data_IF_202548529044
#
_entry.id   IF_202548529044
#
_cell.length_a   1.000
_cell.length_b   1.000
_cell.length_c   1.000
_cell.angle_alpha   90.00
_cell.angle_beta   90.00
_cell.angle_gamma   90.00
#
_symmetry.space_group_name_H-M   'P 1'
#
loop_
_entity.id
_entity.type
_entity.pdbx_description
1 polymer ?
#
# COMPACT_ATOMS: atom_id res chain seq x y z
N UNK A 1 -58.28 19.95 23.02
CA UNK A 1 -57.13 20.71 22.17
C UNK A 1 -56.17 20.40 22.43
N UNK A 2 -55.61 18.74 22.70
CA UNK A 2 -54.19 18.72 23.04
C UNK A 2 -53.48 17.41 22.56
N UNK A 3 -54.39 16.80 21.67
CA UNK A 3 -54.09 15.28 21.45
C UNK A 3 -53.77 14.41 20.22
N UNK A 4 -53.56 15.36 19.36
CA UNK A 4 -53.56 15.49 17.79
C UNK A 4 -51.85 15.53 17.28
N UNK A 5 -50.97 15.70 18.42
CA UNK A 5 -49.60 16.09 17.50
C UNK A 5 -48.19 15.51 18.14
N UNK A 6 -48.90 14.27 19.07
CA UNK A 6 -47.58 13.44 18.60
C UNK A 6 -47.53 12.35 17.85
N UNK A 7 -49.13 11.68 17.54
CA UNK A 7 -48.47 10.53 16.57
C UNK A 7 -47.64 10.92 15.11
N UNK A 8 -47.76 12.28 14.58
CA UNK A 8 -47.38 12.17 13.60
C UNK A 8 -45.34 12.64 13.43
N UNK A 9 -44.87 12.18 14.54
CA UNK A 9 -43.25 12.49 14.94
C UNK A 9 -42.43 10.65 14.92
N UNK A 10 -43.61 10.20 15.52
CA UNK A 10 -43.05 8.76 15.57
C UNK A 10 -43.17 8.00 14.37
N UNK A 11 -44.01 8.36 13.63
CA UNK A 11 -43.80 6.78 12.13
C UNK A 11 -42.69 7.73 11.85
N UNK A 12 -42.19 9.20 11.43
CA UNK A 12 -41.00 9.36 11.02
C UNK A 12 -39.75 8.79 10.99
N UNK A 13 -39.71 9.09 12.47
CA UNK A 13 -38.22 7.88 13.08
C UNK A 13 -38.42 6.71 13.16
N UNK A 14 -39.57 5.90 12.67
CA UNK A 14 -39.24 4.15 12.49
C UNK A 14 -39.22 4.16 11.21
N UNK A 15 -39.35 5.23 9.76
CA UNK A 15 -38.78 4.84 8.74
C UNK A 15 -37.55 4.95 8.42
N UNK A 16 -36.56 5.85 9.57
CA UNK A 16 -35.63 6.27 9.23
C UNK A 16 -34.42 5.04 9.81
N UNK A 17 -35.27 4.62 10.67
CA UNK A 17 -34.04 3.17 11.41
C UNK A 17 -33.82 1.84 10.32
N UNK A 18 -35.11 1.72 9.67
CA UNK A 18 -34.97 0.76 8.20
C UNK A 18 -34.37 0.69 7.55
N UNK A 19 -33.77 2.00 7.03
CA UNK A 19 -32.66 2.60 6.06
C UNK A 19 -31.01 2.55 6.73
N UNK A 20 -31.00 2.21 7.59
CA UNK A 20 -29.57 2.05 8.25
C UNK A 20 -28.90 1.15 8.55
N UNK A 21 -29.63 -0.16 8.00
CA UNK A 21 -29.13 -1.68 7.72
C UNK A 21 -28.35 -2.09 6.28
N UNK A 22 -28.49 -1.14 5.14
CA UNK A 22 -27.91 -1.78 4.39
C UNK A 22 -26.39 -0.88 3.53
N UNK A 23 -25.87 -0.97 4.63
CA UNK A 23 -24.28 -0.60 4.57
C UNK A 23 -23.14 -1.03 5.20
N UNK A 24 -23.02 -2.13 5.45
CA UNK A 24 -22.01 -3.14 5.82
C UNK A 24 -21.57 -3.67 4.68
N UNK A 25 -21.05 -2.52 3.48
CA UNK A 25 -20.22 -3.51 2.63
C UNK A 25 -19.49 -3.52 3.13
N UNK A 26 -19.08 -4.64 3.46
CA UNK A 26 -17.96 -5.63 3.93
C UNK A 26 -17.22 -5.14 2.55
N UNK A 27 -16.30 -4.18 2.52
CA UNK A 27 -15.04 -4.39 1.74
C UNK A 27 -14.25 -5.27 1.51
N UNK A 28 -14.68 -6.27 1.42
CA UNK A 28 -14.22 -7.56 0.96
C UNK A 28 -12.83 -6.89 0.14
N UNK A 29 -11.48 -7.29 0.39
CA UNK A 29 -10.72 -6.50 -0.20
C UNK A 29 -9.82 -7.61 -1.22
N UNK A 30 -10.09 -7.81 -2.24
CA UNK A 30 -9.61 -8.71 -3.02
C UNK A 30 -8.30 -8.53 -3.51
N UNK A 31 -7.70 -9.76 -2.55
CA UNK A 31 -6.17 -9.64 -2.43
C UNK A 31 -5.78 -10.04 -3.85
N UNK A 32 -4.84 -9.18 -4.25
CA UNK A 32 -4.54 -9.44 -5.88
C UNK A 32 -3.45 -10.53 -5.96
N UNK A 33 -4.17 -11.62 -6.28
CA UNK A 33 -2.71 -12.76 -6.60
C UNK A 33 -1.63 -12.78 -7.07
N UNK A 34 -0.65 -13.22 -7.15
CA UNK A 34 0.47 -13.30 -7.53
C UNK A 34 0.44 -14.17 -9.05
N UNK A 35 0.77 -13.46 -10.12
CA UNK A 35 1.00 -14.00 -11.31
C UNK A 35 1.64 -15.06 -11.04
N UNK A 36 1.46 -16.39 -12.24
CA UNK A 36 2.21 -17.89 -12.04
C UNK A 36 3.60 -17.39 -12.70
N UNK A 37 3.57 -16.48 -13.45
CA UNK A 37 5.43 -16.00 -13.91
C UNK A 37 6.15 -15.37 -12.99
N UNK A 38 5.23 -14.79 -12.55
CA UNK A 38 5.82 -14.24 -10.89
C UNK A 38 6.24 -15.16 -9.61
N UNK A 39 5.54 -16.01 -9.81
CA UNK A 39 5.45 -17.26 -8.78
C UNK A 39 6.74 -18.24 -8.77
N UNK A 40 7.10 -18.73 -10.17
CA UNK A 40 8.12 -19.05 -10.32
C UNK A 40 9.62 -18.41 -10.36
N UNK A 41 9.71 -17.18 -10.25
CA UNK A 41 10.06 -16.13 -10.01
C UNK A 41 11.10 -16.19 -8.65
N UNK A 42 10.04 -16.07 -7.80
CA UNK A 42 10.40 -15.79 -6.16
C UNK A 42 11.42 -16.91 -5.80
N UNK A 43 12.40 -15.90 -5.40
CA UNK A 43 13.92 -16.90 -4.66
C UNK A 43 13.21 -17.91 -3.58
N UNK A 44 14.16 -19.01 -4.22
CA UNK A 44 13.92 -20.69 -3.02
C UNK A 44 14.99 -20.46 -2.16
N UNK A 45 16.05 -19.60 -2.33
CA UNK A 45 16.97 -20.09 -1.30
C UNK A 45 17.85 -18.13 -1.03
N UNK A 46 16.85 -17.86 0.19
CA UNK A 46 16.72 -17.13 1.12
C UNK A 46 17.17 -17.51 2.28
N UNK A 47 17.80 -16.14 2.71
CA UNK A 47 17.90 -16.33 4.48
C UNK A 47 17.96 -14.79 4.96
N UNK A 48 16.93 -14.90 5.75
CA UNK A 48 15.77 -16.33 6.36
C UNK A 48 14.69 -16.71 5.03
N UNK A 49 14.12 -17.77 4.82
CA UNK A 49 13.41 -17.92 4.02
C UNK A 49 11.81 -17.55 3.78
N UNK A 50 11.63 -17.22 2.56
CA UNK A 50 10.25 -16.93 2.37
C UNK A 50 9.32 -18.15 2.09
N UNK A 51 8.68 -17.93 3.28
CA UNK A 51 7.28 -18.55 3.45
C UNK A 51 5.75 -18.56 2.94
N UNK A 52 5.51 -16.91 2.43
CA UNK A 52 4.13 -16.41 2.23
C UNK A 52 4.86 -14.65 1.13
N UNK A 53 4.35 -14.65 -0.29
CA UNK A 53 4.30 -13.46 -0.70
C UNK A 53 2.80 -13.07 -0.88
N UNK A 54 2.69 -11.50 -0.73
CA UNK A 54 1.78 -10.42 -0.81
C UNK A 54 1.87 -9.75 -1.98
N UNK A 55 1.39 -9.87 -3.33
CA UNK A 55 1.66 -8.51 -4.27
C UNK A 55 1.00 -6.97 -3.86
N UNK A 56 1.86 -6.06 -3.59
CA UNK A 56 1.60 -4.98 -3.32
C UNK A 56 0.80 -4.06 -4.50
N UNK A 57 2.23 -3.95 -5.75
CA UNK A 57 1.77 -3.37 -7.20
C UNK A 57 2.38 -3.84 -7.67
N UNK A 58 2.24 -3.59 -9.35
CA UNK A 58 2.90 -3.97 -10.20
C UNK A 58 2.69 -2.24 -11.46
N UNK A 59 4.21 -2.44 -12.08
CA UNK A 59 4.32 -1.51 -13.09
C UNK A 59 5.05 -2.21 -14.17
N UNK A 60 4.61 -1.24 -15.48
CA UNK A 60 5.56 -1.79 -16.82
C UNK A 60 6.44 -0.60 -17.44
N UNK A 61 7.85 -1.00 -17.55
CA UNK A 61 8.30 0.46 -18.23
C UNK A 61 9.27 -0.59 -19.07
N UNK A 62 9.17 0.28 -20.51
CA UNK A 62 10.52 -0.21 -21.22
C UNK A 62 10.42 -1.53 -21.90
N UNK A 63 9.22 -2.38 -21.78
CA UNK A 63 8.86 -3.42 -21.86
C UNK A 63 9.31 -4.65 -20.68
N UNK A 64 9.62 -3.81 -19.85
CA UNK A 64 9.79 -4.72 -18.28
C UNK A 64 8.74 -4.60 -17.25
N UNK A 65 8.20 -5.49 -17.22
CA UNK A 65 7.58 -5.52 -15.69
C UNK A 65 8.20 -5.74 -14.53
N UNK A 66 7.35 -5.02 -13.78
CA UNK A 66 8.18 -4.88 -12.33
C UNK A 66 7.13 -5.00 -10.96
N UNK A 67 7.35 -6.33 -10.69
CA UNK A 67 6.32 -6.07 -9.58
C UNK A 67 6.66 -6.22 -7.83
N UNK A 68 6.32 -5.69 -7.37
CA UNK A 68 6.44 -4.75 -5.66
C UNK A 68 5.44 -6.09 -4.53
N UNK A 69 6.29 -6.95 -4.43
CA UNK A 69 5.49 -7.97 -3.01
C UNK A 69 6.57 -7.07 -1.99
N UNK A 70 4.88 -7.82 -0.93
CA UNK A 70 5.65 -8.15 0.22
C UNK A 70 5.90 -9.83 0.65
N UNK A 71 7.08 -10.18 1.15
CA UNK A 71 7.96 -11.35 1.17
C UNK A 71 7.71 -11.52 2.25
N UNK A 72 7.10 -12.86 3.49
CA UNK A 72 7.06 -13.07 4.91
C UNK A 72 8.39 -13.98 5.14
N UNK A 73 8.80 -13.60 6.46
CA UNK A 73 9.81 -14.94 6.33
C UNK A 73 8.91 -15.53 7.78
N UNK A 74 9.06 -17.35 8.78
CA UNK A 74 8.67 -17.65 9.50
C UNK A 74 8.40 -16.83 10.28
N UNK A 75 9.19 -15.31 10.98
CA UNK A 75 8.84 -14.59 11.90
C UNK A 75 7.47 -13.96 11.70
N UNK A 76 7.02 -13.71 10.46
CA UNK A 76 6.08 -13.05 10.01
C UNK A 76 6.10 -11.69 9.69
N UNK A 77 7.51 -10.81 10.18
CA UNK A 77 8.11 -9.61 9.48
C UNK A 77 7.80 -9.57 7.73
N UNK A 78 6.97 -8.65 7.29
CA UNK A 78 7.08 -8.43 5.93
C UNK A 78 8.16 -7.61 5.43
N UNK A 79 9.07 -8.10 4.15
CA UNK A 79 9.98 -7.45 3.58
C UNK A 79 9.92 -7.17 1.93
N UNK A 80 9.89 -5.82 1.64
CA UNK A 80 9.93 -5.10 0.44
C UNK A 80 10.52 -6.62 -0.03
N UNK A 81 10.26 -7.13 -1.28
CA UNK A 81 10.67 -7.65 -2.99
C UNK A 81 10.55 -7.16 -4.09
N UNK A 82 11.05 -7.29 -5.00
CA UNK A 82 10.76 -6.55 -6.47
C UNK A 82 11.67 -7.19 -7.35
N UNK A 83 10.59 -8.12 -7.90
CA UNK A 83 10.65 -8.90 -9.26
C UNK A 83 10.66 -8.12 -10.39
N UNK A 84 11.27 -8.46 -11.69
CA UNK A 84 11.14 -7.87 -13.12
C UNK A 84 11.04 -9.22 -13.36
N UNK A 85 10.36 -8.97 -14.95
CA UNK A 85 9.99 -9.78 -15.80
C UNK A 85 10.29 -9.87 -17.06
N UNK A 86 10.68 -10.09 -17.96
CA UNK A 86 10.96 -9.63 -19.27
C UNK A 86 11.07 -11.02 -20.43
N UNK A 87 9.90 -11.32 -20.51
CA UNK A 87 9.43 -12.31 -21.95
C UNK A 87 9.58 -13.86 -20.74
N UNK A 88 10.36 -14.48 -20.81
CA UNK A 88 10.66 -15.77 -19.53
C UNK A 88 11.82 -15.36 -18.29
N UNK A 89 12.66 -14.55 -18.65
CA UNK A 89 13.37 -14.12 -17.83
C UNK A 89 13.15 -13.57 -16.60
N UNK A 90 13.78 -13.57 -15.64
CA UNK A 90 13.21 -12.52 -14.27
C UNK A 90 14.75 -11.94 -13.25
N UNK A 91 14.30 -11.13 -12.95
CA UNK A 91 15.21 -10.42 -12.29
C UNK A 91 14.98 -10.07 -10.64
N UNK A 92 15.50 -11.24 -9.29
CA UNK A 92 15.23 -10.12 -7.72
C UNK A 92 15.92 -8.48 -8.26
N UNK A 93 15.51 -7.41 -8.52
CA UNK A 93 15.80 -6.43 -8.28
C UNK A 93 15.92 -5.96 -7.25
N UNK A 94 15.35 -6.22 -6.04
CA UNK A 94 15.78 -5.69 -4.57
C UNK A 94 14.87 -6.71 -3.52
N UNK A 95 15.94 -7.08 -2.98
CA UNK A 95 15.36 -7.92 -1.65
C UNK A 95 16.28 -7.11 -0.41
N UNK A 96 15.56 -6.75 0.55
CA UNK A 96 16.26 -6.29 1.60
C UNK A 96 15.89 -7.21 3.33
N UNK A 97 16.45 -8.24 3.45
CA UNK A 97 16.06 -9.06 4.36
C UNK A 97 16.84 -8.79 6.01
N UNK A 98 17.37 -7.92 5.56
CA UNK A 98 17.64 -6.99 7.07
C UNK A 98 17.05 -5.93 7.38
N UNK A 99 16.05 -5.65 6.70
CA UNK A 99 15.00 -4.91 7.67
C UNK A 99 15.44 -3.40 7.71
N UNK A 100 16.46 -3.16 6.49
CA UNK A 100 16.64 -1.65 7.03
C UNK A 100 16.01 -0.76 6.24
N UNK A 101 15.45 0.21 6.40
CA UNK A 101 14.68 1.03 5.37
C UNK A 101 15.51 1.66 4.66
N UNK A 102 16.04 1.39 2.96
CA UNK A 102 16.32 1.63 1.88
C UNK A 102 15.19 1.98 1.14
N UNK A 103 15.82 3.04 0.20
CA UNK A 103 15.48 3.70 -1.06
C UNK A 103 14.92 2.18 -1.75
N UNK A 104 14.21 2.13 -2.76
CA UNK A 104 13.64 1.74 -4.12
C UNK A 104 14.60 2.13 -5.18
N UNK A 105 14.89 3.56 -4.94
CA UNK A 105 16.33 4.02 -6.02
C UNK A 105 17.67 3.12 -6.15
N UNK A 106 17.86 3.05 -4.38
CA UNK A 106 19.02 2.48 -4.20
C UNK A 106 19.77 0.99 -5.40
N UNK A 107 18.10 0.53 -5.72
CA UNK A 107 18.50 -0.53 -7.04
C UNK A 107 17.50 -0.50 -8.27
N UNK A 108 17.02 0.43 -8.12
CA UNK A 108 15.80 0.46 -9.36
C UNK A 108 16.11 2.01 -10.15
N UNK A 109 15.84 2.06 -11.14
CA UNK A 109 15.50 3.77 -12.08
C UNK A 109 14.50 4.24 -11.05
N UNK A 110 14.73 5.55 -11.35
CA UNK A 110 14.20 6.36 -10.34
C UNK A 110 12.62 6.32 -11.09
N UNK A 111 12.38 6.62 -12.26
CA UNK A 111 11.18 6.21 -12.74
C UNK A 111 9.88 4.82 -12.36
N UNK A 112 11.17 3.90 -12.22
CA UNK A 112 10.06 2.55 -11.65
C UNK A 112 10.40 2.72 -10.37
N UNK A 113 11.14 2.99 -9.48
CA UNK A 113 10.90 3.52 -8.04
C UNK A 113 9.72 4.56 -7.82
N UNK A 114 9.65 5.54 -8.69
CA UNK A 114 8.12 6.43 -8.64
C UNK A 114 7.13 5.75 -8.62
N UNK A 115 6.94 4.88 -9.61
CA UNK A 115 5.59 4.09 -10.07
C UNK A 115 5.75 2.97 -9.19
N UNK A 116 6.53 2.12 -8.89
CA UNK A 116 6.15 1.11 -7.40
C UNK A 116 5.66 2.02 -5.88
N UNK A 117 6.58 3.15 -5.71
CA UNK A 117 6.19 3.86 -4.55
C UNK A 117 4.89 4.44 -4.36
N UNK A 118 4.38 4.87 -5.93
CA UNK A 118 2.65 5.23 -5.74
C UNK A 118 1.88 4.02 -5.88
N UNK A 119 1.94 2.89 -6.70
CA UNK A 119 0.99 1.68 -6.47
C UNK A 119 0.92 1.09 -4.91
N UNK A 120 2.18 1.43 -4.46
CA UNK A 120 2.16 1.17 -2.87
C UNK A 120 1.47 2.12 -1.95
N UNK A 121 1.51 3.02 -2.02
CA UNK A 121 0.65 4.32 -1.13
C UNK A 121 -0.87 4.10 -1.95
N UNK A 122 -1.21 3.74 -3.06
CA UNK A 122 -2.62 3.05 -3.27
C UNK A 122 -2.97 2.75 -2.50
N UNK A 123 -2.20 1.34 -2.25
CA UNK A 123 -2.46 -0.08 -2.11
C UNK A 123 -2.87 0.23 -0.31
N UNK A 124 -2.05 1.12 -0.08
CA UNK A 124 -2.00 0.92 2.03
C UNK A 124 -3.14 2.37 2.20
N UNK A 125 -3.61 2.74 1.19
CA UNK A 125 -4.71 3.80 0.87
C UNK A 125 -5.72 3.02 1.08
N UNK A 126 -6.05 2.04 0.40
CA UNK A 126 -7.20 1.01 -0.12
C UNK A 126 -7.19 -0.07 1.40
N UNK A 127 -6.01 -0.17 1.83
CA UNK A 127 -6.06 -0.74 3.04
C UNK A 127 -6.37 -0.40 4.24
N UNK A 128 -6.11 0.92 4.37
CA UNK A 128 -6.39 1.69 5.48
C UNK A 128 -6.81 3.11 5.62
N UNK A 129 -7.23 3.67 4.02
CA UNK A 129 -7.87 4.54 4.39
C UNK A 129 -7.31 6.04 4.09
N UNK A 130 -7.31 6.81 3.57
CA UNK A 130 -6.89 8.24 3.42
C UNK A 130 -5.89 8.77 4.51
N UNK A 131 -7.23 8.84 5.45
CA UNK A 131 -6.50 9.43 6.70
C UNK A 131 -6.10 8.99 7.87
N UNK A 132 -6.08 7.71 7.77
CA UNK A 132 -4.80 6.84 8.32
C UNK A 132 -3.61 7.36 7.48
N UNK A 133 -3.35 7.01 5.86
CA UNK A 133 -2.33 7.60 5.29
C UNK A 133 -1.30 9.20 5.91
N UNK A 134 -2.58 10.01 6.48
CA UNK A 134 -2.22 11.37 6.20
C UNK A 134 -1.78 11.15 7.86
N UNK A 135 -2.29 10.79 8.77
CA UNK A 135 -1.53 10.94 10.05
C UNK A 135 -0.42 9.95 9.71
N UNK A 136 -0.24 8.98 9.14
CA UNK A 136 1.33 7.83 9.43
C UNK A 136 2.73 9.11 8.83
N UNK A 137 1.81 9.80 7.63
CA UNK A 137 2.79 10.55 6.97
C UNK A 137 3.26 11.89 7.97
N UNK A 138 2.39 12.04 8.80
CA UNK A 138 2.84 13.43 10.01
C UNK A 138 3.94 12.85 11.00
N UNK A 139 3.10 11.54 11.02
CA UNK A 139 4.23 10.74 12.16
C UNK A 139 5.37 10.91 11.95
N UNK A 140 5.74 10.57 10.77
CA UNK A 140 6.69 10.29 10.08
C UNK A 140 7.86 11.65 10.19
N UNK A 141 6.70 12.75 9.48
CA UNK A 141 7.73 14.18 9.03
C UNK A 141 7.67 14.54 10.54
N UNK A 142 7.40 13.97 11.96
CA UNK A 142 8.28 14.79 13.50
C UNK A 142 9.32 13.90 13.70
N UNK A 143 8.82 12.41 13.45
CA UNK A 143 10.03 11.18 14.37
C UNK A 143 11.72 12.16 13.83
N UNK A 144 12.69 11.90 15.24
CA UNK A 144 13.75 12.01 14.64
C UNK A 144 14.58 11.49 13.65
N UNK A 145 14.27 10.16 13.15
CA UNK A 145 14.65 9.25 12.33
C UNK A 145 13.56 9.15 10.71
N UNK A 146 12.29 10.30 11.08
CA UNK A 146 11.55 10.43 9.86
C UNK A 146 12.44 10.34 7.98
N UNK A 147 11.90 9.31 8.14
CA UNK A 147 12.80 9.21 6.29
C UNK A 147 11.89 9.13 5.14
N UNK A 148 11.96 10.20 4.31
CA UNK A 148 11.24 10.06 3.21
C UNK A 148 11.97 9.80 2.00
N UNK A 149 11.77 8.73 1.04
CA UNK A 149 12.52 8.94 -0.07
C UNK A 149 12.22 10.15 -1.18
N UNK A 150 12.67 10.21 -2.08
CA UNK A 150 12.71 11.11 -3.38
C UNK A 150 10.97 10.17 -4.14
N UNK A 151 11.10 9.08 -4.88
CA UNK A 151 10.08 8.13 -4.72
C UNK A 151 8.69 8.44 -4.36
N UNK A 152 9.07 8.64 -3.17
CA UNK A 152 7.88 8.38 -1.81
C UNK A 152 7.19 9.79 -1.60
N UNK A 153 8.36 10.31 -1.95
CA UNK A 153 7.77 12.14 -1.47
C UNK A 153 7.09 12.47 -3.20
N UNK A 154 7.85 12.30 -4.26
CA UNK A 154 7.06 12.09 -5.36
C UNK A 154 5.14 11.57 -5.72
N UNK A 155 5.37 10.13 -5.00
CA UNK A 155 4.15 9.15 -5.11
C UNK A 155 2.90 9.52 -4.46
N UNK A 156 3.48 10.38 -3.25
CA UNK A 156 2.19 10.69 -1.93
C UNK A 156 1.92 12.36 -2.75
N UNK A 157 2.75 13.14 -3.24
CA UNK A 157 2.25 14.46 -4.29
C UNK A 157 1.38 14.14 -5.21
N UNK A 158 1.36 12.85 -5.84
CA UNK A 158 0.39 12.52 -7.07
C UNK A 158 -0.77 11.82 -6.43
N UNK A 159 -0.53 11.33 -4.68
CA UNK A 159 -1.94 11.04 -4.57
C UNK A 159 -2.81 12.35 -3.76
N UNK A 160 -2.26 13.67 -3.87
CA UNK A 160 -2.47 14.36 -3.25
C UNK A 160 -2.25 15.02 -1.56
N UNK A 161 -0.97 14.05 -1.32
CA UNK A 161 -1.15 14.26 0.18
C UNK A 161 -0.26 15.92 0.63
N UNK A 162 -0.27 16.35 1.53
CA UNK A 162 0.65 17.46 1.71
C UNK A 162 1.76 16.76 2.65
N UNK A 163 3.27 16.80 2.20
CA UNK A 163 4.25 16.70 2.61
C UNK A 163 4.78 17.60 3.52
N UNK A 164 4.72 17.74 5.02
CA UNK A 164 5.42 18.64 5.84
C UNK A 164 7.11 19.00 5.16
N UNK A 165 7.30 20.37 5.19
CA UNK A 165 8.48 20.91 4.73
C UNK A 165 9.64 20.35 5.45
N UNK A 166 9.31 20.00 6.96
CA UNK A 166 10.28 19.33 7.80
C UNK A 166 10.49 18.15 7.61
N UNK A 167 10.67 17.49 6.82
CA UNK A 167 10.75 16.23 6.18
C UNK A 167 12.59 16.05 5.77
N UNK A 168 13.30 15.57 6.07
CA UNK A 168 14.39 15.10 5.47
C UNK A 168 14.13 13.87 4.64
N UNK A 169 14.63 14.79 3.19
CA UNK A 169 14.41 13.61 2.20
C UNK A 169 15.95 13.49 1.86
N UNK A 170 16.37 11.58 2.02
CA UNK A 170 17.49 11.59 1.96
C UNK A 170 18.18 11.04 0.02
N UNK A 171 18.69 11.60 -0.36
CA UNK A 171 19.15 11.63 -1.68
C UNK A 171 20.13 10.43 -1.71
#
# INVERSE_FOLDING_TARGET
>A
MLHRFHFLRFGLLSLLSVLLVLGSAELTHAQTDIPSTVRTCLPTQTLPPIVRSELITQTRLHGKDYYLLTAYSASGEGIDLVISVTGDRCGEEFFNPAGEIVSLTAALGQEVARQLSLGRYQHEIEQFGRARMQQRINQAATAPNGLFYPEDVWALRQLGFSIPTTVHVTE
#
